data_IF_152799562413
#
_entry.id   IF_152799562413
#
_cell.length_a   1.000
_cell.length_b   1.000
_cell.length_c   1.000
_cell.angle_alpha   90.00
_cell.angle_beta   90.00
_cell.angle_gamma   90.00
#
_symmetry.space_group_name_H-M   'P 1'
#
loop_
_entity.id
_entity.type
_entity.pdbx_description
1 polymer ?
#
# COMPACT_ATOMS: atom_id res chain seq x y z
N UNK A 1 -9.16 -6.61 -2.25
CA UNK A 1 -8.73 -6.21 -0.48
C UNK A 1 -11.18 -6.18 -0.39
N UNK A 2 -11.03 -6.53 0.87
CA UNK A 2 -12.50 -6.29 1.32
C UNK A 2 -12.92 -5.36 2.13
N UNK A 3 -13.55 -4.05 2.27
CA UNK A 3 -13.42 -2.66 2.83
C UNK A 3 -14.19 -3.50 4.03
N UNK A 4 -14.38 -4.66 4.94
CA UNK A 4 -14.49 -4.89 6.01
C UNK A 4 -13.63 -6.69 6.17
N UNK A 5 -13.95 -7.02 7.18
CA UNK A 5 -13.49 -8.58 7.77
C UNK A 5 -15.05 -9.59 7.33
N UNK A 6 -14.75 -10.34 6.08
CA UNK A 6 -15.61 -11.48 5.74
C UNK A 6 -15.08 -12.55 6.82
N UNK A 7 -16.44 -13.34 7.28
CA UNK A 7 -16.23 -14.51 8.50
C UNK A 7 -16.36 -15.24 7.53
N UNK A 8 -17.49 -15.41 6.55
CA UNK A 8 -18.12 -16.40 5.86
C UNK A 8 -17.24 -16.89 4.27
N UNK A 9 -16.39 -15.89 3.13
CA UNK A 9 -15.43 -15.95 2.38
C UNK A 9 -14.26 -16.30 2.66
N UNK A 10 -13.55 -18.03 2.58
CA UNK A 10 -12.65 -17.82 2.44
C UNK A 10 -11.32 -17.62 1.67
N UNK A 11 -10.01 -17.26 1.68
CA UNK A 11 -9.17 -17.76 0.21
C UNK A 11 -8.68 -18.88 0.80
N UNK A 12 -8.80 -20.35 -0.64
CA UNK A 12 -8.45 -21.19 -0.91
C UNK A 12 -7.31 -21.32 -1.32
N UNK A 13 -7.09 -20.51 -2.47
CA UNK A 13 -5.81 -20.71 -3.14
C UNK A 13 -5.12 -19.19 -3.86
N UNK A 14 -3.72 -18.50 -3.55
CA UNK A 14 -3.68 -17.32 -4.02
C UNK A 14 -2.24 -17.85 -5.33
N UNK A 15 -2.22 -17.62 -6.26
CA UNK A 15 -1.11 -17.20 -7.34
C UNK A 15 -0.63 -15.59 -7.52
N UNK A 16 -0.14 -14.78 -6.83
CA UNK A 16 0.66 -13.70 -7.39
C UNK A 16 1.98 -14.12 -8.09
N UNK A 17 1.51 -13.11 -9.52
CA UNK A 17 3.34 -13.57 -10.45
C UNK A 17 3.52 -11.82 -10.55
N UNK A 18 4.76 -11.67 -10.38
CA UNK A 18 4.93 -9.84 -9.84
C UNK A 18 6.40 -9.98 -10.87
N UNK A 19 6.10 -9.14 -11.98
CA UNK A 19 7.13 -9.65 -13.36
C UNK A 19 7.81 -8.11 -13.22
N UNK A 20 9.27 -7.95 -12.51
CA UNK A 20 10.25 -7.02 -13.02
C UNK A 20 10.67 -6.61 -14.23
N UNK A 21 10.91 -5.03 -15.19
CA UNK A 21 11.43 -5.05 -16.13
C UNK A 21 10.50 -4.94 -16.82
N UNK A 22 9.51 -4.55 -16.56
CA UNK A 22 8.09 -3.93 -17.66
C UNK A 22 8.28 -2.16 -17.63
N UNK A 23 7.70 -1.98 -19.10
CA UNK A 23 7.65 -0.28 -19.56
C UNK A 23 6.59 -0.10 -19.11
N UNK A 24 6.23 1.54 -18.73
CA UNK A 24 4.95 1.99 -18.41
C UNK A 24 5.15 3.43 -19.87
N UNK A 25 4.20 3.20 -20.55
CA UNK A 25 4.12 4.82 -21.47
C UNK A 25 3.43 5.43 -20.95
N UNK A 26 3.92 6.72 -20.96
CA UNK A 26 2.90 7.92 -20.80
C UNK A 26 2.45 8.83 -21.51
N UNK A 27 1.50 9.72 -21.69
CA UNK A 27 1.62 10.50 -22.48
C UNK A 27 2.65 11.42 -22.05
N UNK A 28 3.30 12.38 -23.23
CA UNK A 28 3.88 13.56 -23.05
C UNK A 28 3.33 14.74 -22.85
N UNK A 29 3.46 15.98 -21.55
CA UNK A 29 2.71 16.86 -21.31
C UNK A 29 3.40 17.66 -22.23
N UNK A 30 4.45 17.74 -23.18
CA UNK A 30 4.60 18.72 -24.64
C UNK A 30 3.92 18.41 -25.45
N UNK A 31 3.13 19.25 -26.13
CA UNK A 31 2.15 18.74 -27.44
C UNK A 31 3.42 18.16 -28.60
N UNK A 32 2.72 17.22 -28.81
CA UNK A 32 3.44 16.41 -29.88
C UNK A 32 5.05 15.70 -29.90
N UNK A 33 5.02 15.95 -28.26
CA UNK A 33 6.47 15.43 -27.71
C UNK A 33 6.21 13.85 -27.28
N UNK A 34 6.85 12.75 -27.75
CA UNK A 34 7.09 10.88 -27.84
C UNK A 34 6.69 11.11 -26.23
N UNK A 35 6.38 9.66 -26.56
CA UNK A 35 5.87 9.44 -24.75
C UNK A 35 6.61 9.03 -23.84
N UNK A 36 6.76 9.82 -22.77
CA UNK A 36 7.37 9.12 -21.33
C UNK A 36 7.70 7.80 -20.90
N UNK A 37 8.76 6.96 -20.90
CA UNK A 37 8.82 5.62 -20.48
C UNK A 37 9.24 5.75 -19.21
N UNK A 38 8.33 5.10 -18.30
CA UNK A 38 8.65 4.73 -17.28
C UNK A 38 9.19 3.17 -16.51
N UNK A 39 10.47 2.35 -15.89
CA UNK A 39 10.43 1.23 -15.53
C UNK A 39 9.18 1.11 -14.57
N UNK A 40 8.62 -0.23 -15.22
CA UNK A 40 7.23 -0.60 -13.91
C UNK A 40 7.23 -1.90 -13.46
N UNK A 41 6.51 -2.60 -12.67
CA UNK A 41 6.28 -3.81 -12.23
C UNK A 41 5.15 -4.71 -12.69
N UNK A 42 4.87 -5.33 -12.79
CA UNK A 42 3.49 -5.95 -13.08
C UNK A 42 3.28 -7.06 -12.48
N UNK A 43 2.02 -6.77 -12.54
CA UNK A 43 1.20 -7.71 -10.88
C UNK A 43 0.23 -8.17 -11.92
N UNK A 44 -0.03 -9.70 -11.73
CA UNK A 44 -1.08 -10.71 -12.24
C UNK A 44 -0.82 -11.76 -10.76
N UNK A 45 -2.34 -11.53 -9.61
CA UNK A 45 -3.00 -11.90 -8.92
C UNK A 45 -4.28 -12.84 -9.05
N UNK A 46 -4.35 -14.33 -9.14
CA UNK A 46 -5.06 -15.24 -8.78
C UNK A 46 -5.20 -15.44 -7.83
N UNK A 47 -6.96 -16.09 -7.47
CA UNK A 47 -7.01 -16.23 -5.98
C UNK A 47 -8.54 -17.42 -6.59
N UNK A 48 -8.66 -18.04 -5.88
CA UNK A 48 -9.68 -19.03 -5.25
C UNK A 48 -10.53 -18.44 -4.40
N UNK A 49 -11.38 -18.44 -4.06
CA UNK A 49 -11.98 -17.94 -3.09
C UNK A 49 -13.80 -18.41 -3.14
N UNK A 50 -13.41 -18.81 -1.57
CA UNK A 50 -15.24 -19.92 -1.02
C UNK A 50 -15.61 -19.54 -0.61
N UNK A 51 -17.00 -19.68 -0.55
CA UNK A 51 -18.30 -19.11 0.29
C UNK A 51 -18.87 -20.18 1.38
N UNK A 52 -18.56 -20.36 2.33
CA UNK A 52 -18.66 -21.50 3.31
C UNK A 52 -19.74 -21.39 3.87
N UNK A 53 -20.76 -20.32 3.75
CA UNK A 53 -22.08 -19.70 3.86
C UNK A 53 -23.09 -21.03 2.54
N UNK A 54 -23.84 -21.63 3.24
CA UNK A 54 -25.55 -22.28 2.22
C UNK A 54 -26.30 -21.05 1.81
N UNK A 55 -25.62 -19.72 1.93
CA UNK A 55 -27.00 -18.69 1.56
C UNK A 55 -25.70 -17.90 0.56
N UNK A 56 -26.48 -17.28 -0.53
CA UNK A 56 -25.49 -16.28 -1.48
C UNK A 56 -24.76 -15.01 -0.86
N UNK A 57 -23.79 -14.90 -0.92
CA UNK A 57 -23.04 -13.76 -0.65
C UNK A 57 -22.63 -12.56 -1.64
N UNK A 58 -23.09 -11.18 -1.12
CA UNK A 58 -22.47 -10.36 -2.49
C UNK A 58 -21.16 -9.26 -1.38
N UNK A 59 -20.33 -9.42 -2.07
CA UNK A 59 -19.60 -8.73 -1.34
C UNK A 59 -19.01 -7.46 -2.36
N UNK A 60 -18.86 -6.10 -1.92
CA UNK A 60 -18.39 -4.92 -2.10
C UNK A 60 -16.78 -5.22 -2.11
N UNK A 61 -15.94 -5.64 -3.19
CA UNK A 61 -14.68 -5.42 -2.82
C UNK A 61 -13.69 -4.61 -3.53
N UNK A 62 -13.02 -3.78 -2.30
CA UNK A 62 -11.82 -2.81 -2.82
C UNK A 62 -10.53 -2.86 -3.32
N UNK A 63 -9.78 -2.27 -3.89
CA UNK A 63 -8.25 -3.05 -4.02
C UNK A 63 -7.66 -1.23 -4.05
N UNK A 64 -7.17 -1.46 -2.98
CA UNK A 64 -6.38 0.31 -2.86
C UNK A 64 -5.06 0.63 -3.60
N UNK A 65 -5.08 1.98 -4.24
CA UNK A 65 -4.27 1.98 -5.15
C UNK A 65 -3.35 3.13 -4.03
N UNK A 66 -2.17 2.81 -4.08
CA UNK A 66 -1.50 3.93 -3.11
C UNK A 66 -1.34 4.73 -3.77
N UNK A 67 -1.63 6.14 -4.20
CA UNK A 67 -1.35 6.71 -4.61
C UNK A 67 -1.36 8.15 -3.58
N UNK A 68 -0.52 9.30 -3.25
CA UNK A 68 -0.50 9.73 -2.21
C UNK A 68 -0.07 11.45 -3.26
N UNK A 69 -1.60 12.61 -2.93
CA UNK A 69 -1.60 13.76 -3.61
C UNK A 69 -0.86 13.97 -2.85
N UNK A 70 0.54 14.67 -2.85
CA UNK A 70 0.86 16.21 -2.16
C UNK A 70 0.35 17.30 -3.07
N UNK A 71 -0.33 17.36 -1.55
CA UNK A 71 -0.46 19.37 -2.55
C UNK A 71 0.55 20.15 -3.03
N UNK A 72 0.39 20.75 -4.03
CA UNK A 72 1.56 21.48 -4.94
C UNK A 72 2.06 21.10 -5.83
N UNK A 73 1.71 19.26 -6.49
CA UNK A 73 2.15 18.66 -7.36
C UNK A 73 1.03 18.15 -7.68
N UNK A 74 -0.17 18.35 -8.67
CA UNK A 74 -1.47 17.99 -9.36
C UNK A 74 -1.40 16.22 -10.00
N UNK A 75 0.05 16.07 -9.87
CA UNK A 75 0.39 14.62 -10.37
C UNK A 75 0.21 13.79 -9.52
N UNK A 76 -0.59 12.49 -9.31
CA UNK A 76 -0.57 11.53 -8.53
C UNK A 76 0.65 10.25 -8.57
N UNK A 77 1.55 11.04 -8.04
CA UNK A 77 2.63 9.99 -7.78
C UNK A 77 2.16 8.61 -7.53
N UNK A 78 2.44 6.97 -8.38
CA UNK A 78 2.43 5.82 -7.81
C UNK A 78 0.85 5.23 -8.13
N UNK A 79 -0.03 5.69 -9.08
CA UNK A 79 -1.32 5.64 -10.06
C UNK A 79 -0.74 3.88 -10.50
N UNK A 80 -1.95 2.96 -10.12
CA UNK A 80 -1.33 1.30 -10.73
C UNK A 80 -2.34 1.81 -12.10
N UNK A 81 -1.75 1.27 -13.37
CA UNK A 81 -1.97 1.63 -14.84
C UNK A 81 -2.61 0.00 -15.32
N UNK A 82 -3.51 0.16 -15.97
CA UNK A 82 -3.95 -1.22 -16.56
C UNK A 82 -4.66 -1.82 -15.51
N UNK A 83 -5.39 -1.66 -14.87
CA UNK A 83 -5.94 -2.06 -13.59
C UNK A 83 -7.20 -2.45 -14.54
N UNK A 84 -7.29 -4.18 -14.20
CA UNK A 84 -8.36 -5.02 -14.83
C UNK A 84 -9.06 -6.26 -13.78
N UNK A 85 -9.60 -6.44 -13.79
CA UNK A 85 -10.62 -7.74 -12.48
C UNK A 85 -11.36 -8.33 -13.91
N UNK A 86 -11.18 -9.98 -12.90
CA UNK A 86 -11.74 -10.79 -14.00
C UNK A 86 -12.11 -11.85 -12.85
N UNK A 87 -13.38 -12.19 -13.08
CA UNK A 87 -14.63 -13.13 -11.84
C UNK A 87 -14.88 -13.92 -13.18
N UNK A 88 -14.57 -15.55 -12.72
CA UNK A 88 -14.80 -16.48 -12.94
C UNK A 88 -14.49 -16.14 -15.07
N UNK A 89 -13.25 -16.00 -15.49
CA UNK A 89 -12.86 -15.30 -16.57
C UNK A 89 -13.39 -14.55 -17.16
N UNK A 90 -14.39 -13.70 -17.00
CA UNK A 90 -15.67 -12.71 -17.29
C UNK A 90 -14.96 -11.39 -16.73
N UNK A 91 -14.80 -10.37 -17.95
CA UNK A 91 -14.22 -8.62 -17.15
C UNK A 91 -15.49 -8.20 -16.04
N UNK A 92 -15.11 -7.73 -15.10
CA UNK A 92 -15.63 -7.17 -14.26
C UNK A 92 -15.98 -5.57 -14.35
N UNK A 93 -17.20 -5.04 -14.07
CA UNK A 93 -16.73 -3.83 -13.83
C UNK A 93 -16.38 -2.97 -12.83
N UNK A 94 -15.65 -1.91 -13.01
CA UNK A 94 -14.51 -1.51 -11.92
C UNK A 94 -15.11 0.29 -11.85
N UNK A 95 -15.27 0.93 -10.39
CA UNK A 95 -15.58 2.03 -10.03
C UNK A 95 -14.31 2.59 -9.58
N UNK A 96 -13.28 3.96 -9.71
CA UNK A 96 -12.69 4.15 -9.05
C UNK A 96 -13.20 4.39 -7.86
N UNK A 97 -13.14 5.12 -6.56
CA UNK A 97 -13.59 5.67 -5.89
C UNK A 97 -12.30 6.40 -4.84
N UNK A 98 -12.88 7.89 -4.84
CA UNK A 98 -11.68 8.39 -3.77
C UNK A 98 -12.36 8.32 -2.32
N UNK A 99 -11.37 8.08 -1.51
CA UNK A 99 -11.18 8.41 -0.07
C UNK A 99 -10.42 9.17 0.67
N UNK A 100 -11.19 10.76 0.70
CA UNK A 100 -9.84 11.33 1.14
C UNK A 100 -10.06 10.57 3.15
N UNK A 101 -8.48 10.78 3.45
CA UNK A 101 -8.72 10.39 4.29
C UNK A 101 -8.22 11.76 4.92
N UNK A 102 -9.30 12.34 5.63
CA UNK A 102 -9.62 13.79 6.41
C UNK A 102 -8.41 13.42 7.43
N UNK A 103 -7.52 13.73 7.70
CA UNK A 103 -6.89 13.73 9.01
C UNK A 103 -5.17 14.04 8.84
N UNK A 104 -5.38 14.72 9.71
CA UNK A 104 -3.24 15.41 10.15
C UNK A 104 -2.72 14.17 9.73
N UNK A 105 -2.26 13.84 9.26
CA UNK A 105 -1.29 12.81 8.79
C UNK A 105 0.16 13.43 8.96
N UNK A 106 0.78 12.60 10.04
CA UNK A 106 2.52 13.46 10.62
C UNK A 106 3.53 11.83 10.41
N UNK A 107 4.82 12.58 10.25
CA UNK A 107 5.46 11.00 9.93
C UNK A 107 6.16 10.85 11.61
N UNK A 108 5.77 9.89 11.82
CA UNK A 108 6.22 9.18 13.01
C UNK A 108 7.67 8.90 13.11
N UNK A 109 8.33 9.21 12.06
CA UNK A 109 9.67 8.97 11.66
C UNK A 109 10.79 9.67 12.40
N UNK A 110 10.17 11.18 12.10
CA UNK A 110 10.19 12.13 13.00
C UNK A 110 10.31 12.40 14.27
N UNK A 111 9.69 11.89 15.13
CA UNK A 111 8.90 11.87 16.79
C UNK A 111 10.09 10.67 17.44
N UNK A 112 10.72 10.70 18.67
CA UNK A 112 10.95 9.71 19.26
C UNK A 112 9.81 9.15 19.89
N UNK A 113 10.36 7.55 19.54
CA UNK A 113 9.47 6.59 20.09
C UNK A 113 8.63 6.94 21.27
N UNK A 114 9.54 7.59 21.97
CA UNK A 114 8.59 7.96 23.38
C UNK A 114 7.63 9.14 23.62
N UNK A 115 7.81 9.80 22.52
CA UNK A 115 6.73 11.43 21.65
C UNK A 115 5.55 10.56 21.26
N UNK A 116 6.05 9.46 20.24
CA UNK A 116 4.62 8.75 19.45
C UNK A 116 3.77 7.95 20.73
N UNK A 117 4.37 6.99 21.35
CA UNK A 117 3.80 6.31 22.60
C UNK A 117 2.88 7.76 23.46
N UNK A 118 3.60 8.36 23.86
CA UNK A 118 2.98 9.61 24.74
C UNK A 118 1.63 10.01 24.04
N UNK A 119 1.70 10.43 22.84
CA UNK A 119 0.86 11.03 22.18
C UNK A 119 -0.74 9.87 21.73
N UNK A 120 -0.30 8.85 21.67
CA UNK A 120 -1.10 8.01 21.77
C UNK A 120 -1.89 7.40 23.00
N UNK A 121 -1.27 7.49 24.02
CA UNK A 121 -1.60 7.31 25.74
C UNK A 121 -2.84 8.90 25.61
N UNK A 122 -2.15 9.63 25.14
CA UNK A 122 -2.71 10.86 25.62
C UNK A 122 -4.29 11.26 24.53
N UNK A 123 -4.32 10.08 23.77
CA UNK A 123 -5.55 10.13 22.91
C UNK A 123 -5.58 10.96 21.71
N UNK A 124 -4.05 11.65 21.51
CA UNK A 124 -3.91 12.85 20.38
C UNK A 124 -3.66 12.33 18.96
N UNK A 125 -2.64 11.28 19.38
CA UNK A 125 -2.94 10.77 17.89
C UNK A 125 -3.28 9.01 17.68
N UNK A 126 -3.29 8.57 16.58
CA UNK A 126 -3.50 7.29 16.27
C UNK A 126 -2.94 6.62 15.38
N UNK A 127 -2.10 5.53 15.53
CA UNK A 127 -1.44 5.00 14.23
C UNK A 127 -1.99 4.66 12.87
N UNK A 128 -2.01 4.81 11.58
CA UNK A 128 -2.38 4.17 10.61
C UNK A 128 -2.46 3.30 10.69
N UNK A 129 -3.40 2.41 10.23
CA UNK A 129 -3.54 1.23 9.98
C UNK A 129 -2.64 0.92 8.58
N UNK A 130 -1.88 -0.25 8.30
CA UNK A 130 -0.90 -0.82 7.13
C UNK A 130 -0.11 0.70 6.72
N UNK A 131 0.24 1.46 7.76
CA UNK A 131 1.62 2.48 7.32
C UNK A 131 2.23 2.84 8.82
N UNK A 132 3.22 2.19 9.31
CA UNK A 132 4.03 2.16 10.58
C UNK A 132 4.35 3.58 10.37
N UNK A 133 5.17 4.40 9.95
CA UNK A 133 5.69 5.61 9.57
C UNK A 133 4.43 7.20 10.29
N UNK A 134 3.18 6.32 9.76
CA UNK A 134 2.16 7.25 10.08
C UNK A 134 1.33 7.52 10.97
N UNK A 135 1.31 8.96 11.91
CA UNK A 135 -0.01 9.06 12.63
C UNK A 135 -0.65 9.85 12.10
N UNK A 136 -1.85 9.92 12.77
CA UNK A 136 -2.97 10.99 12.63
C UNK A 136 -3.24 11.06 13.79
N UNK A 137 -2.84 12.57 13.39
CA UNK A 137 -2.70 13.71 14.71
C UNK A 137 -4.15 14.68 14.18
N UNK A 138 -4.75 14.53 13.71
CA UNK A 138 -6.01 15.45 13.50
C UNK A 138 -6.65 15.91 14.90
N UNK A 139 -6.82 15.37 15.89
CA UNK A 139 -7.14 15.56 17.18
C UNK A 139 -6.00 16.83 17.77
N UNK A 140 -5.04 17.01 17.26
CA UNK A 140 -4.20 18.48 17.65
C UNK A 140 -4.59 19.62 16.87
N UNK A 141 -5.47 19.29 15.66
CA UNK A 141 -5.92 20.12 15.17
C UNK A 141 -4.86 20.56 13.71
N UNK A 142 -5.61 21.72 12.90
CA UNK A 142 -4.88 22.04 11.59
C UNK A 142 -3.73 22.98 11.26
N UNK A 143 -4.16 23.78 12.65
CA UNK A 143 -2.98 25.03 12.07
C UNK A 143 -1.29 24.98 13.81
N UNK A 144 -0.73 26.04 13.22
CA UNK A 144 0.44 25.70 14.29
C UNK A 144 -0.36 26.03 15.82
N UNK A 145 -1.00 27.26 15.70
CA UNK A 145 -1.68 27.84 17.12
C UNK A 145 -2.32 26.62 17.82
N UNK A 146 -3.40 25.76 16.75
CA UNK A 146 -4.49 24.93 17.21
C UNK A 146 -3.54 23.56 17.38
N UNK A 147 -2.66 23.15 17.72
CA UNK A 147 -1.63 22.40 17.74
C UNK A 147 -0.90 22.83 19.04
N UNK A 148 -0.44 24.25 19.19
CA UNK A 148 0.25 24.30 20.35
C UNK A 148 -0.92 24.63 21.70
N UNK A 149 -2.07 25.33 21.47
CA UNK A 149 -3.35 25.32 22.20
C UNK A 149 -3.44 24.04 23.11
N UNK A 150 -3.69 22.66 21.62
CA UNK A 150 -3.98 21.38 22.46
C UNK A 150 -3.00 20.67 23.09
N UNK A 151 -1.81 20.96 22.34
CA UNK A 151 -0.41 20.35 23.42
C UNK A 151 0.00 20.99 25.04
N UNK A 152 -1.05 21.99 24.86
CA UNK A 152 -0.86 22.69 26.77
C UNK A 152 -2.05 22.40 27.07
N UNK A 153 -2.97 21.90 26.65
CA UNK A 153 -3.88 20.97 27.64
C UNK A 153 -3.99 19.57 27.70
N UNK A 154 -2.95 19.17 27.33
CA UNK A 154 -2.36 17.76 27.00
C UNK A 154 -2.12 17.18 28.83
N UNK A 155 -1.94 16.19 28.71
CA UNK A 155 -1.27 15.76 30.19
C UNK A 155 -0.15 14.80 29.78
N UNK A 156 0.66 16.14 29.23
CA UNK A 156 1.87 15.11 28.72
C UNK A 156 2.79 16.36 29.63
N UNK A 157 4.57 15.43 30.01
CA UNK A 157 5.29 16.44 30.47
C UNK A 157 6.00 17.82 29.82
N UNK A 158 6.80 18.67 30.32
CA UNK A 158 6.50 20.42 29.33
C UNK A 158 7.93 20.10 28.68
N UNK A 159 9.17 18.45 29.04
CA UNK A 159 9.83 18.15 28.17
C UNK A 159 9.35 17.61 26.90
N UNK A 160 8.40 16.54 26.65
CA UNK A 160 7.64 16.27 25.90
C UNK A 160 6.62 17.19 25.02
N UNK A 161 5.91 18.17 25.99
CA UNK A 161 5.04 19.16 24.76
C UNK A 161 6.47 20.05 24.33
N UNK A 162 7.50 20.49 24.83
CA UNK A 162 8.35 21.14 24.06
C UNK A 162 8.71 20.58 22.62
N UNK A 163 9.67 19.24 23.18
CA UNK A 163 9.89 18.66 21.67
C UNK A 163 8.73 18.20 20.55
N UNK A 164 7.64 18.30 21.12
CA UNK A 164 6.06 18.02 20.24
C UNK A 164 6.25 19.40 19.39
N UNK A 165 6.07 20.61 20.26
CA UNK A 165 6.14 21.51 19.41
C UNK A 165 6.74 21.82 18.44
N UNK A 166 8.46 22.09 18.94
CA UNK A 166 9.40 21.74 17.92
C UNK A 166 9.39 21.18 16.62
N UNK A 167 9.17 19.99 17.11
CA UNK A 167 9.26 18.79 15.62
C UNK A 167 8.40 19.33 15.18
N UNK A 168 6.54 19.56 15.22
CA UNK A 168 5.37 19.40 14.90
C UNK A 168 5.37 20.94 13.69
N UNK A 169 5.91 21.96 14.79
CA UNK A 169 5.73 23.60 14.15
C UNK A 169 6.85 23.39 13.79
N UNK A 170 7.96 23.19 13.33
CA UNK A 170 9.10 23.31 12.19
C UNK A 170 8.72 22.97 10.95
N UNK A 171 7.67 22.14 10.49
CA UNK A 171 6.98 21.78 9.41
C UNK A 171 5.93 22.90 8.85
N UNK A 172 5.99 24.13 9.54
CA UNK A 172 5.00 25.31 9.20
C UNK A 172 6.04 26.30 9.20
N UNK A 173 5.89 26.92 7.81
CA UNK A 173 6.73 28.30 6.97
C UNK A 173 6.34 29.42 8.07
N UNK A 174 4.88 29.65 8.19
CA UNK A 174 4.18 29.98 8.69
C UNK A 174 2.98 29.77 10.04
N UNK A 175 2.08 31.06 10.84
CA UNK A 175 1.51 30.38 11.82
C UNK A 175 -0.14 29.91 11.32
N UNK A 176 -0.45 30.45 9.88
CA UNK A 176 -1.62 30.02 9.27
C UNK A 176 -1.17 28.99 8.38
N UNK A 177 0.50 28.20 8.22
CA UNK A 177 0.43 26.96 6.84
C UNK A 177 -0.25 25.89 7.47
N UNK A 178 -1.08 25.17 7.14
CA UNK A 178 -1.33 24.01 7.25
C UNK A 178 -0.32 23.08 6.59
N UNK A 179 0.56 22.25 7.72
CA UNK A 179 1.78 21.46 7.32
C UNK A 179 0.82 20.06 6.83
N UNK A 180 -0.05 19.97 6.74
CA UNK A 180 -0.98 19.03 6.43
C UNK A 180 -1.44 18.41 5.12
N UNK A 181 -0.87 16.99 4.94
CA UNK A 181 -1.72 16.53 3.91
C UNK A 181 -2.64 16.00 3.69
N UNK A 182 -3.88 16.09 3.31
CA UNK A 182 -4.78 15.17 3.06
C UNK A 182 -4.46 13.79 2.61
N UNK A 183 -4.58 13.11 3.00
CA UNK A 183 -4.55 11.50 1.61
C UNK A 183 -5.79 11.05 1.10
N UNK A 184 -5.26 11.65 -0.23
CA UNK A 184 -6.63 11.15 -0.65
C UNK A 184 -5.76 9.51 -1.50
N UNK A 185 -6.53 8.82 -0.89
CA UNK A 185 -6.65 6.90 -1.55
C UNK A 185 -7.61 6.95 -2.34
N UNK A 186 -7.05 6.20 -3.42
CA UNK A 186 -8.07 5.84 -4.74
C UNK A 186 -8.30 4.42 -4.25
N UNK A 187 -9.38 3.81 -4.39
CA UNK A 187 -9.89 2.49 -4.65
C UNK A 187 -10.49 2.38 -5.79
N UNK A 188 -9.73 1.03 -6.31
CA UNK A 188 -11.10 0.17 -7.17
C UNK A 188 -11.75 -0.64 -6.89
N UNK A 189 -12.99 -0.31 -6.99
CA UNK A 189 -14.18 -0.84 -6.01
C UNK A 189 -14.49 -1.98 -7.11
N UNK A 190 -15.48 -3.53 -7.03
CA UNK A 190 -16.09 -3.98 -7.56
C UNK A 190 -16.96 -5.25 -6.76
N UNK A 191 -18.28 -5.38 -7.21
CA UNK A 191 -18.58 -6.07 -6.45
C UNK A 191 -18.93 -7.26 -7.35
N UNK A 192 -18.74 -8.92 -5.86
CA UNK A 192 -18.60 -10.03 -6.26
C UNK A 192 -19.66 -10.68 -5.62
N UNK A 193 -20.38 -11.76 -6.40
CA UNK A 193 -21.28 -12.47 -6.36
C UNK A 193 -20.66 -13.93 -5.87
N UNK A 194 -20.73 -14.66 -4.44
CA UNK A 194 -20.70 -15.72 -4.60
C UNK A 194 -21.42 -16.96 -4.40
N UNK A 195 -22.11 -17.41 -4.81
CA UNK A 195 -23.05 -18.79 -4.97
C UNK A 195 -22.86 -19.58 -3.48
N UNK A 196 -23.73 -20.06 -2.60
CA UNK A 196 -23.77 -20.44 -1.55
C UNK A 196 -23.15 -22.17 -2.06
N UNK A 197 -22.04 -21.99 -0.67
CA UNK A 197 -21.06 -23.41 -0.78
C UNK A 197 -20.14 -23.11 -2.10
N UNK A 198 -20.33 -22.53 -2.67
CA UNK A 198 -19.69 -22.41 -4.16
C UNK A 198 -17.90 -21.50 -4.19
N UNK A 199 -17.20 -22.11 -4.64
CA UNK A 199 -16.05 -21.05 -5.04
C UNK A 199 -16.02 -20.23 -6.75
N UNK A 200 -15.43 -19.27 -6.27
CA UNK A 200 -14.81 -18.40 -7.19
C UNK A 200 -13.73 -18.21 -7.61
N UNK A 201 -13.30 -17.46 -9.25
CA UNK A 201 -11.77 -17.46 -9.82
C UNK A 201 -11.63 -15.71 -9.62
N UNK A 202 -10.91 -15.34 -8.79
CA UNK A 202 -10.65 -13.89 -8.82
C UNK A 202 -9.43 -13.77 -9.85
N UNK A 203 -9.33 -12.76 -10.97
CA UNK A 203 -8.28 -12.36 -11.47
C UNK A 203 -8.06 -10.73 -11.42
N UNK A 204 -7.01 -10.75 -10.99
CA UNK A 204 -7.12 -8.86 -10.93
C UNK A 204 -5.22 -8.90 -11.56
N UNK A 205 -5.21 -7.91 -12.43
CA UNK A 205 -3.70 -7.38 -12.92
C UNK A 205 -3.82 -5.89 -13.14
N UNK A 206 -2.42 -5.54 -13.06
CA UNK A 206 -2.20 -4.37 -12.74
C UNK A 206 -0.49 -3.75 -12.70
N UNK A 207 0.11 -2.90 -13.49
CA UNK A 207 1.11 -1.96 -13.34
C UNK A 207 1.30 -1.12 -12.21
N UNK A 208 2.33 -1.22 -11.89
CA UNK A 208 3.03 -0.03 -10.71
C UNK A 208 4.35 0.52 -11.11
N UNK A 209 4.89 1.77 -11.14
CA UNK A 209 6.00 2.52 -11.54
C UNK A 209 6.67 1.70 -10.30
N UNK A 210 8.33 1.35 -10.50
CA UNK A 210 9.09 1.22 -9.65
C UNK A 210 9.53 2.59 -8.38
N UNK A 211 9.28 2.12 -7.22
CA UNK A 211 9.35 2.98 -6.13
C UNK A 211 11.12 3.34 -6.21
N UNK A 212 11.37 4.58 -6.68
CA UNK A 212 12.78 5.10 -6.18
C UNK A 212 13.55 5.70 -5.60
N UNK A 213 14.74 5.48 -4.99
CA UNK A 213 14.69 6.37 -3.52
C UNK A 213 15.67 7.72 -4.19
N UNK A 214 14.78 8.68 -3.86
CA UNK A 214 15.54 10.37 -4.16
C UNK A 214 16.70 10.38 -4.46
N UNK A 215 17.27 10.02 -3.31
CA UNK A 215 19.13 10.00 -2.77
C UNK A 215 19.89 9.40 -3.15
N UNK A 216 19.09 8.42 -4.04
CA UNK A 216 20.36 7.48 -5.31
C UNK A 216 20.08 7.28 -6.48
N UNK A 217 21.02 8.55 -7.46
CA UNK A 217 20.95 8.59 -8.88
C UNK A 217 21.12 7.10 -9.38
N UNK A 218 21.66 6.03 -8.92
CA UNK A 218 22.15 4.64 -9.08
C UNK A 218 21.28 3.83 -8.42
N UNK A 219 20.07 3.39 -9.58
CA UNK A 219 19.79 2.23 -9.44
C UNK A 219 19.08 1.24 -8.36
N UNK A 220 19.22 2.09 -7.18
CA UNK A 220 18.28 1.50 -5.99
C UNK A 220 17.22 2.09 -6.22
N UNK A 221 15.83 0.44 -6.19
CA UNK A 221 14.54 0.74 -6.36
C UNK A 221 14.00 -0.50 -5.78
N UNK A 222 12.53 -0.07 -5.33
CA UNK A 222 12.01 -1.07 -4.56
C UNK A 222 10.15 -1.59 -4.81
N UNK A 223 9.85 -2.23 -4.97
CA UNK A 223 8.36 -2.86 -5.17
C UNK A 223 7.98 -3.53 -4.05
N UNK A 224 6.64 -3.84 -3.79
CA UNK A 224 6.36 -4.85 -2.77
C UNK A 224 4.51 -4.96 -3.01
N UNK A 225 4.16 -6.31 -2.52
CA UNK A 225 3.02 -6.79 -2.78
C UNK A 225 2.69 -6.92 -1.13
N UNK A 226 1.20 -6.50 -1.02
CA UNK A 226 0.87 -5.91 0.12
C UNK A 226 -0.11 -7.54 0.64
N UNK A 227 0.85 -8.67 1.19
CA UNK A 227 -0.16 -9.59 1.63
C UNK A 227 -0.89 -9.69 3.29
N UNK A 228 -0.56 -9.01 3.85
CA UNK A 228 -0.98 -8.95 5.76
C UNK A 228 -2.67 -8.63 5.21
N UNK A 229 -3.36 -8.01 4.60
CA UNK A 229 -4.48 -7.63 4.12
C UNK A 229 -4.92 -8.54 4.08
N UNK A 230 -4.84 -9.82 3.65
CA UNK A 230 -5.30 -11.35 3.10
C UNK A 230 -5.85 -12.17 4.40
N UNK A 231 -5.34 -11.43 5.87
CA UNK A 231 -6.21 -11.78 7.28
C UNK A 231 -7.48 -11.22 7.14
N UNK A 232 -8.02 -10.83 6.17
CA UNK A 232 -9.40 -10.15 6.18
C UNK A 232 -10.54 -11.08 6.34
N UNK A 233 -10.17 -11.80 5.02
CA UNK A 233 -10.90 -13.39 4.88
C UNK A 233 -10.81 -14.26 5.85
N UNK A 234 -11.82 -15.24 5.49
CA UNK A 234 -12.13 -15.99 6.63
C UNK A 234 -11.38 -17.15 6.87
N UNK A 235 -10.04 -17.23 8.19
CA UNK A 235 -9.30 -17.91 7.97
C UNK A 235 -8.17 -18.14 7.39
N UNK A 236 -7.23 -19.45 7.44
CA UNK A 236 -6.02 -19.03 6.89
C UNK A 236 -6.52 -19.11 5.38
N UNK A 237 -5.37 -18.99 4.71
CA UNK A 237 -5.21 -19.04 3.70
C UNK A 237 -4.60 -20.51 2.84
N UNK A 238 -5.21 -21.17 2.49
CA UNK A 238 -4.89 -22.69 1.68
C UNK A 238 -3.79 -22.89 1.14
N UNK A 239 -3.47 -22.25 -0.05
CA UNK A 239 -2.12 -22.36 -0.56
C UNK A 239 -1.68 -21.26 -1.62
N UNK A 240 -1.04 -20.14 -0.60
CA UNK A 240 -0.01 -19.03 -1.17
C UNK A 240 0.74 -19.25 -2.10
N UNK A 241 1.16 -18.63 -3.22
CA UNK A 241 2.67 -18.75 -4.40
C UNK A 241 2.36 -17.44 -4.36
N UNK A 242 3.93 -16.99 -4.54
CA UNK A 242 4.50 -15.83 -5.06
C UNK A 242 5.62 -16.08 -6.07
N UNK A 243 5.38 -15.79 -7.34
CA UNK A 243 6.42 -15.97 -8.75
C UNK A 243 6.89 -14.28 -8.91
N UNK A 244 8.70 -13.82 -8.07
CA UNK A 244 8.82 -13.34 -8.77
C UNK A 244 9.17 -13.76 -10.28
N UNK A 245 9.39 -12.80 -11.28
CA UNK A 245 10.01 -12.86 -13.02
C UNK A 245 10.87 -11.56 -13.04
N UNK A 246 11.91 -11.89 -13.35
CA UNK A 246 13.06 -10.63 -13.15
C UNK A 246 13.61 -10.35 -14.22
N UNK A 247 12.83 -9.42 -15.19
CA UNK A 247 13.63 -9.78 -16.80
C UNK A 247 14.73 -8.58 -16.75
N UNK A 248 14.93 -7.99 -15.93
CA UNK A 248 16.11 -7.18 -16.07
C UNK A 248 17.34 -7.99 -16.28
N UNK A 249 18.83 -6.88 -16.48
CA UNK A 249 20.03 -7.69 -17.07
C UNK A 249 20.42 -7.25 -15.49
N UNK A 250 19.69 -7.19 -14.74
CA UNK A 250 20.61 -7.18 -12.84
C UNK A 250 20.92 -8.60 -12.78
N UNK A 251 21.71 -8.66 -11.35
CA UNK A 251 21.98 -9.89 -11.28
C UNK A 251 21.71 -10.39 -10.12
N UNK A 252 20.99 -11.65 -10.12
CA UNK A 252 20.26 -12.22 -8.76
C UNK A 252 20.37 -12.04 -7.37
N UNK A 253 21.71 -11.51 -7.47
CA UNK A 253 22.62 -11.04 -5.84
C UNK A 253 21.96 -9.80 -5.89
N UNK A 254 22.07 -9.20 -6.53
CA UNK A 254 21.36 -7.57 -6.13
C UNK A 254 19.85 -7.47 -5.70
N UNK A 255 19.08 -8.16 -5.83
CA UNK A 255 17.77 -8.69 -5.40
C UNK A 255 17.34 -9.13 -3.96
N UNK A 256 17.28 -8.58 -3.14
CA UNK A 256 16.86 -8.40 -1.43
C UNK A 256 15.55 -8.89 -1.35
N UNK A 257 15.09 -10.11 -1.28
CA UNK A 257 13.67 -10.01 -1.45
C UNK A 257 13.64 -10.55 0.23
N UNK A 258 12.38 -10.07 0.56
CA UNK A 258 11.79 -10.70 1.81
C UNK A 258 10.44 -11.01 1.15
N UNK A 259 9.17 -11.56 2.45
CA UNK A 259 10.40 -12.49 3.34
C UNK A 259 10.90 -13.81 2.89
N UNK A 260 12.07 -13.90 3.63
CA UNK A 260 13.00 -14.95 3.27
C UNK A 260 12.87 -16.68 3.09
N UNK A 261 13.41 -17.27 2.18
CA UNK A 261 12.94 -18.28 1.68
C UNK A 261 12.29 -18.66 0.38
N UNK A 262 12.51 -17.80 -0.70
CA UNK A 262 12.67 -17.79 -1.98
C UNK A 262 13.40 -18.59 -2.84
N UNK A 263 13.27 -19.80 -3.18
CA UNK A 263 13.91 -20.78 -3.98
C UNK A 263 13.54 -20.00 -5.30
N UNK A 264 15.44 -20.43 -6.18
CA UNK A 264 15.22 -20.54 -7.72
C UNK A 264 14.39 -21.58 -8.47
N UNK A 265 13.48 -20.62 -9.39
CA UNK A 265 12.50 -21.42 -10.30
C UNK A 265 12.80 -21.29 -11.10
N UNK A 266 14.25 -21.01 -12.07
CA UNK A 266 14.56 -20.94 -13.48
C UNK A 266 15.97 -19.77 -13.05
N UNK A 267 15.85 -19.30 -14.40
CA UNK A 267 17.59 -18.64 -14.66
C UNK A 267 16.94 -17.12 -13.64
N UNK A 268 15.97 -16.57 -14.11
CA UNK A 268 15.45 -15.65 -13.73
C UNK A 268 14.19 -15.02 -13.16
N UNK A 269 13.97 -16.29 -11.95
CA UNK A 269 12.92 -16.77 -11.55
C UNK A 269 13.11 -17.25 -10.26
N UNK A 270 12.20 -16.52 -9.64
CA UNK A 270 12.28 -16.76 -7.93
C UNK A 270 10.98 -17.45 -7.29
N UNK A 271 10.87 -18.47 -6.32
CA UNK A 271 9.54 -18.94 -6.15
C UNK A 271 9.46 -19.47 -4.91
N UNK A 272 8.33 -18.86 -4.35
CA UNK A 272 7.71 -19.14 -2.49
C UNK A 272 6.20 -19.59 -2.71
N UNK A 273 5.97 -20.85 -1.84
CA UNK A 273 4.45 -21.61 -1.75
C UNK A 273 4.72 -21.86 0.07
N UNK A 274 3.73 -21.34 0.39
CA UNK A 274 2.94 -21.15 1.51
C UNK A 274 2.19 -22.02 1.63
N UNK A 275 1.64 -23.10 2.61
CA UNK A 275 0.20 -24.19 3.21
C UNK A 275 -0.53 -23.56 4.65
N UNK A 276 -1.77 -23.49 4.37
CA UNK A 276 -2.53 -23.07 5.29
C UNK A 276 -1.86 -21.56 5.94
N UNK A 277 -1.32 -20.65 5.13
CA UNK A 277 -0.81 -19.04 5.30
C UNK A 277 -1.81 -18.11 6.01
N UNK A 278 -0.85 -18.01 7.15
CA UNK A 278 -1.88 -17.26 8.15
C UNK A 278 -0.05 -15.30 7.78
N UNK A 279 -0.79 -14.72 6.73
CA UNK A 279 0.00 -13.45 6.22
C UNK A 279 0.25 -12.39 7.46
N UNK A 280 1.51 -12.46 7.63
CA UNK A 280 2.10 -11.80 8.73
C UNK A 280 3.26 -10.46 8.42
N UNK A 281 3.63 -10.77 7.06
CA UNK A 281 4.68 -9.82 6.14
C UNK A 281 4.14 -9.47 4.90
N UNK A 282 4.91 -8.76 4.56
CA UNK A 282 4.70 -8.24 2.94
C UNK A 282 5.11 -8.46 2.18
N UNK A 283 5.62 -8.72 0.79
CA UNK A 283 6.28 -9.29 -0.53
C UNK A 283 7.26 -7.95 -0.98
N UNK A 284 8.35 -7.68 -0.47
CA UNK A 284 9.20 -6.66 -0.93
C UNK A 284 10.78 -6.56 -1.19
N UNK A 285 10.80 -6.73 -2.51
CA UNK A 285 11.83 -6.46 -3.68
C UNK A 285 12.41 -5.35 -3.31
N UNK A 286 14.15 -5.34 -3.23
CA UNK A 286 14.75 -4.70 -2.75
C UNK A 286 15.95 -4.58 -4.27
N UNK A 287 16.19 -3.86 -4.89
CA UNK A 287 17.14 -3.99 -5.69
C UNK A 287 18.44 -2.86 -5.47
N UNK A 288 19.81 -3.72 -4.99
CA UNK A 288 20.73 -2.84 -4.60
C UNK A 288 21.57 -2.28 -5.87
N UNK A 289 22.23 -1.06 -5.98
CA UNK A 289 23.11 -0.31 -6.57
C UNK A 289 24.45 -1.26 -7.35
N UNK A 290 24.16 -1.87 -8.52
CA UNK A 290 25.49 -2.23 -9.27
C UNK A 290 26.59 -1.27 -8.38
N UNK A 291 27.66 -1.95 -7.79
CA UNK A 291 28.85 -1.36 -7.55
C UNK A 291 29.57 -1.07 -9.01
#
# INVERSE_FOLDING_TARGET
MIMGKSTTVAMRRAKIVITDGVMLSYPSFVSNGPPQKLHAVRYHASYVLANRSRKRQRLKIGFPNATYTHHGIDVPFGYIRNFSVRINGKRAPVKVVTRTIKGTVFDALKLSTAVVKALVAAKLAKPIAGHASALNIAKLGRTRNTIAKRLQLARLTDKQKRALTKTLVSHYRRPSDTAIKDIEQYWHVFDVAFPPSKSIKLKIQYDSPRGYKASTQRGDYSFSYTMRTGTRWAGPIGRYTVLLVLKTRIPLRQYKVRPAGFKRAGARRLRRTWVRFVPREDVVVRVLPTK
#
